data_IF_039941555534
#
_entry.id   IF_039941555534
#
_cell.length_a   1.000
_cell.length_b   1.000
_cell.length_c   1.000
_cell.angle_alpha   90.00
_cell.angle_beta   90.00
_cell.angle_gamma   90.00
#
_symmetry.space_group_name_H-M   'P 1'
#
loop_
_entity.id
_entity.type
_entity.pdbx_description
1 polymer ?
#
# COMPACT_ATOMS: atom_id res chain seq x y z
N UNK A 1 -17.57 -1.80 -12.69
CA UNK A 1 -16.80 -1.56 -11.41
C UNK A 1 -15.59 -1.49 -12.18
N UNK A 2 -14.20 -0.28 -11.61
CA UNK A 2 -13.22 -0.24 -11.64
C UNK A 2 -12.41 -1.85 -11.59
N UNK A 3 -12.71 -2.77 -11.28
CA UNK A 3 -12.31 -3.97 -11.12
C UNK A 3 -12.51 -4.79 -12.07
N UNK A 4 -13.55 -4.56 -12.69
CA UNK A 4 -13.87 -4.99 -14.32
C UNK A 4 -12.22 -4.66 -15.12
N UNK A 5 -11.80 -6.55 -15.59
CA UNK A 5 -10.47 -5.78 -16.05
C UNK A 5 -10.17 -5.12 -17.14
N UNK A 6 -11.63 -5.22 -18.31
CA UNK A 6 -11.64 -4.65 -19.33
C UNK A 6 -11.54 -3.05 -19.05
N UNK A 7 -12.61 -2.84 -18.47
CA UNK A 7 -12.63 -0.87 -18.19
C UNK A 7 -11.55 -0.27 -17.78
N UNK A 8 -10.85 -1.72 -16.79
CA UNK A 8 -9.77 -1.08 -16.11
C UNK A 8 -8.43 -0.78 -17.20
N UNK A 9 -8.48 -1.80 -17.85
CA UNK A 9 -7.28 -1.56 -19.05
C UNK A 9 -7.81 -0.65 -20.01
N UNK A 10 -9.24 -0.28 -20.26
CA UNK A 10 -9.49 0.38 -21.62
C UNK A 10 -9.23 2.16 -20.62
N UNK A 11 -8.67 2.29 -19.09
CA UNK A 11 -9.12 3.57 -18.47
C UNK A 11 -7.53 3.47 -18.24
N UNK A 12 -6.28 2.57 -17.65
CA UNK A 12 -4.92 2.85 -18.34
C UNK A 12 -4.31 3.54 -19.28
N UNK A 13 -5.01 2.44 -20.46
CA UNK A 13 -4.39 3.12 -22.00
C UNK A 13 -5.12 4.57 -22.01
N UNK A 14 -6.38 5.30 -21.72
CA UNK A 14 -6.62 6.46 -22.29
C UNK A 14 -5.61 7.47 -21.04
N UNK A 15 -5.15 6.97 -19.74
CA UNK A 15 -4.38 7.83 -18.80
C UNK A 15 -2.64 7.99 -19.89
N UNK A 16 -2.98 6.83 -20.29
CA UNK A 16 -1.20 6.45 -20.81
C UNK A 16 -1.69 8.16 -21.98
N UNK A 17 -2.80 8.19 -22.76
CA UNK A 17 -2.57 9.20 -24.05
C UNK A 17 -2.26 10.98 -23.34
N UNK A 18 -2.74 10.99 -22.39
CA UNK A 18 -2.60 11.91 -21.51
C UNK A 18 -1.29 12.56 -21.47
N UNK A 19 -0.18 11.40 -21.48
CA UNK A 19 1.29 12.15 -21.48
C UNK A 19 1.32 12.73 -20.02
N UNK A 20 1.18 12.42 -18.98
CA UNK A 20 0.73 12.49 -17.48
C UNK A 20 2.17 12.85 -17.25
N UNK A 21 3.15 13.85 -17.04
CA UNK A 21 4.97 13.47 -16.46
C UNK A 21 4.41 13.33 -15.05
N UNK A 22 3.68 13.37 -13.84
CA UNK A 22 3.68 13.37 -12.76
C UNK A 22 3.38 11.74 -12.50
N UNK A 23 3.87 11.17 -11.34
CA UNK A 23 3.84 9.62 -11.25
C UNK A 23 2.14 9.45 -10.22
N UNK A 24 2.09 7.99 -11.24
CA UNK A 24 0.84 7.85 -11.24
C UNK A 24 0.79 6.57 -10.38
N UNK A 25 -0.69 6.76 -9.61
CA UNK A 25 -0.65 5.55 -8.38
C UNK A 25 -1.95 4.73 -9.00
N UNK A 26 -2.46 3.11 -8.54
CA UNK A 26 -3.30 2.46 -8.28
C UNK A 26 -3.85 2.64 -6.93
N UNK A 27 -4.72 2.68 -6.70
CA UNK A 27 -5.18 2.47 -4.91
C UNK A 27 -6.47 0.76 -5.07
N UNK A 28 -6.08 0.12 -4.27
CA UNK A 28 -6.41 -1.34 -4.34
C UNK A 28 -7.50 -1.42 -3.30
N UNK A 29 -8.28 -2.20 -3.38
CA UNK A 29 -9.38 -2.38 -2.33
C UNK A 29 -8.79 -3.74 -1.66
N UNK A 30 -8.91 -3.64 -0.46
CA UNK A 30 -8.52 -5.08 0.14
C UNK A 30 -9.13 -6.07 0.64
N UNK A 31 -10.68 -5.55 0.13
CA UNK A 31 -11.66 -7.04 -0.58
C UNK A 31 -11.04 -7.32 -1.70
N UNK A 32 -10.29 -7.44 -2.84
CA UNK A 32 -10.01 -8.09 -4.17
C UNK A 32 -9.09 -9.87 -3.34
N UNK A 33 -9.98 -10.86 -3.93
CA UNK A 33 -9.30 -11.82 -4.06
C UNK A 33 -7.73 -12.17 -4.45
N UNK A 34 -7.07 -13.01 -4.57
CA UNK A 34 -5.85 -13.02 -4.85
C UNK A 34 -5.39 -12.98 -6.65
N UNK A 35 -6.73 -13.90 -6.74
CA UNK A 35 -6.94 -13.64 -9.03
C UNK A 35 -7.12 -12.67 -9.32
N UNK A 36 -7.92 -11.75 -8.58
CA UNK A 36 -8.35 -10.26 -8.89
C UNK A 36 -7.43 -9.36 -9.07
N UNK A 37 -6.66 -9.34 -8.23
CA UNK A 37 -5.21 -8.73 -7.80
C UNK A 37 -4.23 -9.08 -8.77
N UNK A 38 -3.84 -10.32 -9.23
CA UNK A 38 -2.95 -10.84 -9.94
C UNK A 38 -3.54 -9.69 -12.22
N UNK A 39 -4.66 -10.04 -12.18
CA UNK A 39 -5.24 -9.60 -13.34
C UNK A 39 -4.74 -8.32 -13.22
N UNK A 40 -5.11 -7.55 -12.07
CA UNK A 40 -4.94 -6.43 -12.27
C UNK A 40 -3.26 -5.77 -11.94
N UNK A 41 -2.86 -6.40 -11.44
CA UNK A 41 -1.34 -6.41 -11.78
C UNK A 41 -0.60 -6.54 -12.85
N UNK A 42 -1.04 -7.39 -13.68
CA UNK A 42 -0.25 -8.33 -14.71
C UNK A 42 -1.12 -6.91 -16.16
N UNK A 43 -2.36 -6.34 -15.83
CA UNK A 43 -2.48 -5.09 -16.34
C UNK A 43 -1.70 -4.02 -16.45
N UNK A 44 -1.63 -3.54 -15.12
CA UNK A 44 -0.97 -2.61 -14.56
C UNK A 44 0.49 -2.56 -14.98
N UNK A 45 1.25 -3.54 -14.92
CA UNK A 45 2.40 -3.73 -15.15
C UNK A 45 3.06 -3.35 -16.66
N UNK A 46 1.95 -3.27 -17.52
CA UNK A 46 2.05 -2.77 -19.25
C UNK A 46 1.62 -1.26 -19.12
N UNK A 47 1.44 -0.53 -18.50
CA UNK A 47 0.81 0.71 -18.38
C UNK A 47 2.16 1.81 -17.60
N UNK A 48 2.30 2.94 -17.50
CA UNK A 48 3.04 4.02 -17.16
C UNK A 48 2.32 3.94 -15.80
N UNK A 49 2.30 3.17 -15.01
CA UNK A 49 2.27 3.32 -13.85
C UNK A 49 3.34 3.41 -12.64
N UNK A 50 3.54 4.11 -12.02
CA UNK A 50 4.66 4.51 -10.79
C UNK A 50 4.29 3.51 -9.16
N UNK A 51 3.47 2.66 -9.06
CA UNK A 51 3.34 2.45 -7.85
C UNK A 51 1.41 1.86 -7.32
N UNK A 52 1.39 1.20 -6.36
CA UNK A 52 0.51 1.09 -5.95
C UNK A 52 0.57 1.72 -4.40
N UNK A 53 -1.15 1.50 -3.97
CA UNK A 53 -1.58 2.40 -3.03
C UNK A 53 -2.64 1.03 -2.18
N UNK A 54 -2.22 0.15 -0.67
CA UNK A 54 -2.77 -0.77 -0.25
C UNK A 54 -2.55 -0.39 1.60
N UNK A 55 -4.50 0.19 1.12
CA UNK A 55 -5.48 0.02 0.36
C UNK A 55 -6.41 1.18 1.20
N UNK A 56 -7.63 0.86 -0.27
CA UNK A 56 -8.81 1.72 0.59
C UNK A 56 -9.78 1.13 1.68
N UNK A 57 -10.91 1.38 2.04
CA UNK A 57 -11.59 0.94 3.05
C UNK A 57 -12.25 -0.60 2.66
N UNK A 58 -12.73 -1.34 4.02
CA UNK A 58 -13.09 -2.68 3.96
C UNK A 58 -14.58 -2.57 3.77
N UNK A 59 -15.38 -3.10 3.04
CA UNK A 59 -16.68 -3.23 3.66
C UNK A 59 -17.39 -4.69 4.25
N UNK A 60 -18.06 -4.10 5.43
CA UNK A 60 -18.32 -5.35 6.64
C UNK A 60 -19.50 -5.43 6.57
N UNK A 61 -20.38 -4.13 6.20
CA UNK A 61 -21.91 -4.41 5.34
C UNK A 61 -22.60 -3.25 4.66
N UNK A 62 -23.82 -3.53 4.73
CA UNK A 62 -24.42 -2.33 3.25
C UNK A 62 -24.51 -1.22 3.71
N UNK A 63 -24.15 -0.66 4.57
CA UNK A 63 -23.82 1.00 5.03
C UNK A 63 -22.73 1.43 4.51
N UNK A 64 -21.53 0.87 4.07
CA UNK A 64 -20.54 1.41 3.47
C UNK A 64 -18.94 1.10 3.87
N UNK A 65 -18.03 1.20 3.41
CA UNK A 65 -17.04 0.76 3.58
C UNK A 65 -16.34 1.41 5.23
N UNK A 66 -15.74 0.46 5.67
CA UNK A 66 -14.96 0.95 7.52
C UNK A 66 -13.34 1.21 7.11
N UNK A 67 -12.84 1.98 7.96
CA UNK A 67 -11.34 2.67 8.19
C UNK A 67 -11.13 1.93 9.65
N UNK A 68 -9.85 2.42 9.56
CA UNK A 68 -8.94 2.46 10.90
C UNK A 68 -8.49 1.05 11.00
N UNK A 69 -8.25 0.50 12.68
CA UNK A 69 -7.93 -0.66 13.00
C UNK A 69 -8.59 -2.01 12.36
N UNK A 70 -9.43 -1.96 11.94
CA UNK A 70 -10.60 -3.25 11.26
C UNK A 70 -10.21 -3.99 9.80
N UNK A 71 -9.32 -2.66 9.20
CA UNK A 71 -9.04 -2.61 8.15
C UNK A 71 -7.34 -3.45 8.01
N UNK A 72 -6.48 -3.17 8.93
CA UNK A 72 -5.23 -3.37 9.46
C UNK A 72 -4.52 -4.30 8.85
N UNK A 73 -5.42 -5.48 9.03
CA UNK A 73 -5.08 -6.97 9.01
C UNK A 73 -5.34 -7.40 7.30
N UNK A 74 -6.15 -7.04 6.39
CA UNK A 74 -6.32 -6.99 5.24
C UNK A 74 -5.19 -6.59 4.51
N UNK A 75 -5.21 -4.89 4.82
CA UNK A 75 -4.43 -4.00 3.69
C UNK A 75 -2.98 -4.49 4.36
N UNK A 76 -2.57 -5.20 5.40
CA UNK A 76 -1.26 -5.59 5.26
C UNK A 76 -0.91 -6.49 4.83
N UNK A 77 -2.07 -7.52 4.44
CA UNK A 77 -1.74 -8.83 3.59
C UNK A 77 -2.09 -8.33 2.40
N UNK A 78 -2.53 -7.54 1.89
CA UNK A 78 -2.71 -6.93 0.57
C UNK A 78 -1.11 -6.35 -0.11
N UNK A 79 -0.81 -5.38 0.91
CA UNK A 79 0.21 -4.96 0.79
C UNK A 79 1.65 -5.94 1.09
N UNK A 80 1.85 -6.99 1.45
CA UNK A 80 2.39 -7.72 1.58
C UNK A 80 2.61 -8.94 0.15
N UNK A 81 1.26 -8.86 -0.32
CA UNK A 81 1.19 -9.83 -1.80
C UNK A 81 1.43 -9.36 -2.71
N UNK A 82 1.11 -8.16 -3.08
CA UNK A 82 1.66 -7.08 -3.87
C UNK A 82 2.89 -6.99 -4.10
N UNK A 83 3.40 -6.47 -2.95
CA UNK A 83 5.33 -6.31 -2.97
C UNK A 83 5.79 -7.63 -3.62
N UNK A 84 5.55 -8.69 -2.92
CA UNK A 84 5.88 -10.24 -3.62
C UNK A 84 5.77 -10.46 -5.01
N UNK A 85 4.41 -9.77 -5.67
CA UNK A 85 4.46 -9.94 -6.90
C UNK A 85 5.08 -9.14 -8.22
N UNK A 86 5.39 -7.85 -7.04
CA UNK A 86 6.10 -6.74 -7.72
C UNK A 86 6.94 -6.67 -8.19
N UNK A 87 8.18 -7.57 -7.19
CA UNK A 87 9.28 -7.65 -7.09
C UNK A 87 10.02 -8.47 -7.74
N UNK A 88 9.21 -9.43 -8.37
CA UNK A 88 9.34 -10.25 -9.24
C UNK A 88 9.46 -9.88 -10.80
N UNK A 89 8.49 -8.68 -10.87
CA UNK A 89 8.73 -7.66 -11.84
C UNK A 89 10.17 -7.22 -12.58
N UNK A 90 11.38 -7.18 -11.89
CA UNK A 90 12.34 -6.56 -12.30
C UNK A 90 11.97 -5.22 -12.10
N UNK A 91 11.08 -4.38 -12.36
CA UNK A 91 10.33 -2.63 -12.35
C UNK A 91 10.58 -2.46 -10.80
N UNK A 92 10.75 -1.47 -10.74
CA UNK A 92 10.84 -0.27 -9.11
C UNK A 92 9.41 0.15 -9.25
N UNK A 93 8.73 0.13 -8.57
CA UNK A 93 7.34 0.10 -8.10
C UNK A 93 7.57 0.60 -6.84
N UNK A 94 7.01 2.07 -6.31
CA UNK A 94 6.48 2.34 -5.10
C UNK A 94 5.43 2.44 -4.40
N UNK A 95 5.37 1.16 -2.86
CA UNK A 95 4.22 1.26 -2.46
C UNK A 95 4.08 1.98 -1.16
N UNK A 96 2.96 2.13 -1.23
CA UNK A 96 2.18 2.73 -0.22
C UNK A 96 1.19 2.18 0.81
N UNK A 97 1.59 1.95 1.88
CA UNK A 97 0.60 1.34 2.54
C UNK A 97 -0.75 2.09 3.87
N UNK A 98 -1.70 2.03 3.17
CA UNK A 98 -2.54 2.67 3.95
C UNK A 98 -3.64 1.92 4.62
N UNK A 99 -3.88 2.19 6.00
CA UNK A 99 -5.41 1.35 6.44
C UNK A 99 -4.66 0.95 7.93
N UNK A 100 -5.53 1.26 8.81
CA UNK A 100 -4.64 0.34 9.93
C UNK A 100 -3.54 1.04 11.04
N UNK A 101 -3.45 2.15 10.76
CA UNK A 101 -1.88 2.98 11.05
C UNK A 101 -2.28 4.47 12.02
N UNK A 102 -2.15 3.86 13.40
CA UNK A 102 -2.35 4.53 14.60
C UNK A 102 -1.21 4.88 15.92
N UNK A 103 -0.03 3.85 15.21
CA UNK A 103 1.13 3.97 16.07
C UNK A 103 2.70 3.87 15.13
N UNK A 104 3.71 4.20 15.76
CA UNK A 104 5.28 3.97 14.86
C UNK A 104 5.26 2.49 14.63
N UNK A 105 4.77 1.49 15.56
CA UNK A 105 4.89 -0.16 15.20
C UNK A 105 4.34 -0.28 14.06
N UNK A 106 2.81 -0.01 13.68
CA UNK A 106 1.61 0.06 13.08
C UNK A 106 2.79 0.75 11.59
N UNK A 107 3.27 1.95 11.48
CA UNK A 107 3.75 2.47 10.11
C UNK A 107 5.24 1.18 9.89
N UNK A 108 5.86 0.85 11.25
CA UNK A 108 6.85 0.07 10.38
C UNK A 108 6.33 -1.38 10.04
N UNK A 109 5.23 -1.61 10.63
CA UNK A 109 5.28 -3.07 10.26
C UNK A 109 4.99 -2.93 8.61
N UNK A 110 4.14 -1.74 8.31
CA UNK A 110 3.63 -2.16 6.30
C UNK A 110 5.11 -1.64 5.65
N UNK A 111 5.81 -0.71 6.42
CA UNK A 111 7.49 -1.09 5.46
C UNK A 111 7.76 -1.87 5.41
N UNK A 112 8.47 -2.57 7.06
CA UNK A 112 8.75 -4.30 6.64
C UNK A 112 7.62 -4.90 5.65
N UNK A 113 6.36 -5.24 5.32
CA UNK A 113 5.90 -5.45 4.62
C UNK A 113 5.93 -5.31 3.46
N UNK A 114 6.80 -4.00 3.10
CA UNK A 114 7.08 -3.59 1.53
C UNK A 114 6.73 -2.19 1.28
N UNK A 115 6.01 -1.87 1.91
CA UNK A 115 5.85 -0.40 1.54
C UNK A 115 7.04 0.90 1.48
N UNK A 116 6.94 1.46 0.66
CA UNK A 116 8.07 2.59 0.35
C UNK A 116 7.62 3.80 1.15
N UNK A 117 6.14 4.37 1.29
CA UNK A 117 5.34 5.13 2.05
C UNK A 117 3.71 5.04 2.63
N UNK A 118 3.32 5.74 3.96
CA UNK A 118 2.55 5.32 4.40
C UNK A 118 1.97 6.37 4.36
N UNK A 119 0.39 5.95 4.61
CA UNK A 119 -1.04 7.65 4.65
C UNK A 119 -1.59 6.57 5.47
N UNK A 120 -2.05 7.65 6.51
CA UNK A 120 -2.54 7.53 7.67
C UNK A 120 -4.25 8.63 7.82
N UNK A 121 -5.39 8.57 7.88
CA UNK A 121 -6.45 9.22 8.41
C UNK A 121 -7.06 9.25 9.84
N UNK A 122 -7.89 7.47 9.58
CA UNK A 122 -8.53 7.61 10.65
C UNK A 122 -7.51 7.42 11.93
N UNK A 123 -5.97 7.26 12.16
CA UNK A 123 -5.47 7.66 13.84
C UNK A 123 -5.43 8.69 14.07
N UNK A 124 -4.93 9.56 13.30
CA UNK A 124 -4.96 11.01 13.44
C UNK A 124 -6.43 11.45 13.94
N UNK A 125 -7.38 11.22 12.84
CA UNK A 125 -9.03 11.46 13.50
C UNK A 125 -8.25 11.11 15.50
N UNK A 126 -8.47 9.84 15.74
CA UNK A 126 -8.35 9.08 17.09
C UNK A 126 -7.13 9.59 17.84
N UNK A 127 -6.02 10.10 17.80
CA UNK A 127 -5.12 10.46 18.56
C UNK A 127 -4.37 11.87 18.28
N UNK A 128 -5.21 12.78 17.28
CA UNK A 128 -4.65 14.17 17.26
C UNK A 128 -3.80 14.10 16.19
N UNK A 129 -3.42 15.50 15.62
CA UNK A 129 -2.27 15.48 14.90
C UNK A 129 -0.54 15.25 15.06
N UNK A 130 -0.60 15.08 16.56
CA UNK A 130 0.76 14.33 17.10
C UNK A 130 1.47 13.10 16.75
N UNK A 131 0.42 12.74 16.59
CA UNK A 131 0.50 11.36 16.03
C UNK A 131 1.43 11.05 14.77
N UNK A 132 1.68 12.19 14.16
CA UNK A 132 2.25 11.69 12.96
C UNK A 132 4.19 12.21 13.64
N UNK A 133 4.14 13.26 14.44
CA UNK A 133 5.76 13.26 15.07
C UNK A 133 6.07 12.38 15.73
N UNK A 134 4.63 11.63 16.93
CA UNK A 134 5.43 10.05 17.26
C UNK A 134 5.62 9.18 16.68
N UNK A 135 4.76 8.86 15.69
CA UNK A 135 5.26 7.77 14.20
C UNK A 135 6.33 7.79 14.00
N UNK A 136 7.43 9.41 13.59
CA UNK A 136 8.79 9.69 12.86
C UNK A 136 9.50 9.66 14.23
N UNK A 137 9.69 10.00 15.09
CA UNK A 137 10.53 9.60 15.96
C UNK A 137 10.15 7.75 16.66
N UNK A 138 9.03 7.38 16.57
CA UNK A 138 9.21 5.90 16.91
C UNK A 138 9.83 5.52 15.72
N UNK A 139 9.66 5.13 14.43
CA UNK A 139 10.28 4.97 13.31
C UNK A 139 12.21 4.92 13.45
N UNK A 140 12.55 5.91 13.61
CA UNK A 140 14.24 6.28 14.53
C UNK A 140 14.49 5.46 15.39
N UNK A 141 13.66 4.81 16.31
CA UNK A 141 13.80 4.01 17.28
C UNK A 141 13.72 2.70 17.00
N UNK A 142 12.79 2.07 16.29
CA UNK A 142 12.31 0.80 15.38
C UNK A 142 13.67 0.44 14.46
N UNK A 143 14.55 1.19 13.90
CA UNK A 143 14.92 1.40 13.07
C UNK A 143 16.27 0.80 13.45
N UNK A 144 16.73 1.79 14.22
CA UNK A 144 18.03 1.39 15.44
C UNK A 144 17.81 0.01 15.99
N UNK A 145 16.85 -0.42 16.41
CA UNK A 145 16.64 -1.32 16.63
C UNK A 145 17.09 -2.71 16.22
N UNK A 146 16.51 -2.81 14.86
CA UNK A 146 16.55 -3.72 14.12
C UNK A 146 18.28 -3.52 13.33
N UNK A 147 18.95 -2.20 13.91
CA UNK A 147 20.00 -2.36 12.50
C UNK A 147 20.04 -1.85 12.02
N UNK A 148 18.84 -0.86 11.20
CA UNK A 148 19.12 -0.37 10.14
C UNK A 148 19.32 1.31 10.29
N UNK A 149 20.01 1.96 9.18
CA UNK A 149 20.57 3.25 8.95
C UNK A 149 19.71 3.59 8.23
N UNK A 150 18.68 3.24 7.19
CA UNK A 150 18.05 3.86 6.82
C UNK A 150 16.56 3.64 6.54
N UNK A 151 15.56 3.66 6.28
CA UNK A 151 14.24 3.30 6.35
C UNK A 151 13.84 2.72 4.67
N UNK A 152 14.77 2.79 4.23
CA UNK A 152 14.59 2.43 2.63
C UNK A 152 15.43 0.54 2.96
N UNK A 153 16.54 0.28 3.99
CA UNK A 153 16.79 -1.33 4.19
C UNK A 153 15.96 -1.76 4.88
N UNK A 154 14.66 -0.98 6.09
CA UNK A 154 13.75 -1.57 6.30
C UNK A 154 12.68 -2.34 5.38
N UNK A 155 12.64 -1.87 4.22
CA UNK A 155 11.47 -1.96 3.25
C UNK A 155 11.11 -3.40 2.64
N UNK A 156 10.60 -4.27 2.76
CA UNK A 156 10.14 -5.24 2.83
C UNK A 156 10.42 -6.82 3.45
N UNK A 157 11.65 -5.81 4.58
CA UNK A 157 12.54 -7.22 5.23
C UNK A 157 11.76 -8.10 5.60
N UNK A 158 9.96 -8.25 6.00
CA UNK A 158 9.64 -8.61 6.65
C UNK A 158 8.78 -10.02 5.43
N UNK A 159 9.09 -9.84 4.41
CA UNK A 159 8.76 -11.19 3.63
C UNK A 159 9.84 -11.84 3.29
N UNK A 160 10.30 -12.62 4.08
CA UNK A 160 11.24 -13.98 4.18
C UNK A 160 10.47 -14.45 2.85
N UNK A 161 11.60 -14.65 1.42
CA UNK A 161 11.30 -15.40 0.38
C UNK A 161 10.73 -16.82 0.73
N UNK A 162 9.89 -17.43 0.33
CA UNK A 162 9.50 -19.09 0.53
C UNK A 162 9.27 -19.01 -1.02
#
# INVERSE_FOLDING_TARGET
>A
MLTDPELYSKLLTEIDKLKINKPIFVKLSPDLNKRQIDILLDISLKHNISGFICSNLTKCDERGGYSGKIVEDKSNSLLSYVYRKIKKSGKKYVLIGSGGIFSAEDAYKKIKLGANLVELITGMIYNGPGLISEINYGLVKLLEKDGFSNVSEAVGVGNKDY
#
